data_IF_182479198622
#
_entry.id   IF_182479198622
#
_cell.length_a   1.000
_cell.length_b   1.000
_cell.length_c   1.000
_cell.angle_alpha   90.00
_cell.angle_beta   90.00
_cell.angle_gamma   90.00
#
_symmetry.space_group_name_H-M   'P 1'
#
loop_
_entity.id
_entity.type
_entity.pdbx_description
1 polymer ?
#
# COMPACT_ATOMS: atom_id res chain seq x y z
N UNK A 1 -50.23 -41.78 -8.67
CA UNK A 1 -50.72 -40.21 -8.36
C UNK A 1 -49.46 -39.26 -7.58
N UNK A 2 -49.57 -39.71 -5.97
CA UNK A 2 -49.09 -39.41 -4.91
C UNK A 2 -47.50 -39.58 -4.99
N UNK A 3 -46.88 -40.81 -5.63
CA UNK A 3 -44.98 -41.35 -6.08
C UNK A 3 -44.71 -40.01 -7.15
N UNK A 4 -45.51 -39.81 -8.08
CA UNK A 4 -45.11 -38.36 -9.04
C UNK A 4 -45.05 -37.26 -8.65
N UNK A 5 -45.93 -36.54 -7.67
CA UNK A 5 -45.43 -35.56 -6.20
C UNK A 5 -44.46 -35.22 -5.78
N UNK A 6 -44.81 -36.02 -5.08
CA UNK A 6 -43.39 -36.50 -4.13
C UNK A 6 -41.90 -36.59 -4.83
N UNK A 7 -41.84 -37.01 -6.01
CA UNK A 7 -40.54 -36.87 -7.00
C UNK A 7 -40.20 -35.68 -7.34
N UNK A 8 -41.05 -35.17 -7.85
CA UNK A 8 -41.18 -33.35 -8.44
C UNK A 8 -40.84 -32.79 -7.34
N UNK A 9 -41.29 -32.60 -6.50
CA UNK A 9 -40.66 -31.86 -4.61
C UNK A 9 -39.47 -32.11 -4.26
N UNK A 10 -39.08 -33.40 -4.72
CA UNK A 10 -37.67 -33.90 -4.18
C UNK A 10 -36.45 -33.54 -5.23
N UNK A 11 -37.25 -33.01 -6.32
CA UNK A 11 -36.01 -32.65 -7.59
C UNK A 11 -36.12 -30.92 -7.31
N UNK A 12 -37.17 -30.76 -6.85
CA UNK A 12 -37.38 -29.18 -6.73
C UNK A 12 -36.49 -28.92 -5.54
N UNK A 13 -36.65 -29.15 -4.40
CA UNK A 13 -35.41 -29.72 -3.13
C UNK A 13 -34.34 -29.14 -3.27
N UNK A 14 -33.66 -30.15 -3.80
CA UNK A 14 -32.44 -29.84 -4.49
C UNK A 14 -31.54 -29.33 -5.44
N UNK A 15 -32.55 -28.80 -6.00
CA UNK A 15 -32.53 -27.65 -7.20
C UNK A 15 -32.01 -26.58 -6.28
N UNK A 16 -32.92 -26.02 -5.88
CA UNK A 16 -33.01 -25.26 -4.83
C UNK A 16 -31.66 -24.99 -3.61
N UNK A 17 -31.48 -26.32 -3.33
CA UNK A 17 -29.97 -25.99 -2.21
C UNK A 17 -28.94 -26.36 -2.96
N UNK A 18 -29.33 -26.91 -4.07
CA UNK A 18 -27.73 -26.70 -5.61
C UNK A 18 -27.77 -25.00 -5.01
N UNK A 19 -28.45 -24.16 -5.61
CA UNK A 19 -28.79 -22.78 -5.98
C UNK A 19 -27.99 -22.05 -4.86
N UNK A 20 -28.31 -22.22 -3.71
CA UNK A 20 -28.40 -21.77 -2.07
C UNK A 20 -26.83 -22.27 -1.93
N UNK A 21 -26.28 -23.30 -2.68
CA UNK A 21 -24.63 -23.59 -2.51
C UNK A 21 -23.60 -22.46 -3.12
N UNK A 22 -24.38 -22.28 -4.22
CA UNK A 22 -23.90 -21.68 -4.75
C UNK A 22 -23.51 -19.90 -4.76
N UNK A 23 -24.52 -19.46 -4.44
CA UNK A 23 -24.93 -17.99 -3.83
C UNK A 23 -23.61 -17.76 -2.18
N UNK A 24 -23.42 -18.51 -1.77
CA UNK A 24 -22.53 -19.00 -0.74
C UNK A 24 -21.24 -18.51 -1.08
N UNK A 25 -20.59 -19.20 -2.32
CA UNK A 25 -19.20 -19.00 -2.94
C UNK A 25 -19.01 -18.04 -3.48
N UNK A 26 -19.64 -17.07 -3.48
CA UNK A 26 -19.83 -15.73 -4.14
C UNK A 26 -19.04 -14.73 -3.31
N UNK A 27 -19.63 -14.62 -2.02
CA UNK A 27 -18.72 -13.95 -1.12
C UNK A 27 -17.54 -14.16 -0.81
N UNK A 28 -16.43 -13.47 -1.82
CA UNK A 28 -15.30 -13.30 -1.75
C UNK A 28 -15.43 -12.10 -0.62
N UNK A 29 -14.49 -12.36 0.46
CA UNK A 29 -14.20 -11.57 1.29
C UNK A 29 -13.52 -10.00 0.57
N UNK A 30 -14.67 -9.32 0.92
CA UNK A 30 -14.10 -7.81 0.42
C UNK A 30 -12.63 -7.63 1.14
N UNK A 31 -11.94 -7.24 0.20
CA UNK A 31 -11.02 -7.28 0.54
C UNK A 31 -10.26 -5.70 2.10
N UNK A 32 -9.98 -6.21 2.61
CA UNK A 32 -10.12 -5.15 4.00
C UNK A 32 -9.80 -3.63 3.54
N UNK A 33 -10.52 -2.87 3.89
CA UNK A 33 -10.37 -1.48 3.92
C UNK A 33 -10.09 -0.88 5.22
N UNK A 34 -9.10 -1.76 5.98
CA UNK A 34 -7.81 -1.13 6.35
C UNK A 34 -7.02 0.05 6.39
N UNK A 35 -6.67 0.50 6.97
CA UNK A 35 -5.32 1.06 6.98
C UNK A 35 -4.19 0.21 6.58
N UNK A 36 -3.73 0.85 5.31
CA UNK A 36 -2.39 -0.12 4.72
C UNK A 36 -1.05 0.28 5.90
N UNK A 37 -0.35 -0.87 6.04
CA UNK A 37 1.20 -0.61 6.55
C UNK A 37 2.06 0.36 5.48
N UNK A 38 3.00 1.09 6.52
CA UNK A 38 3.59 2.17 5.48
C UNK A 38 4.76 1.69 5.54
N UNK A 39 5.26 1.69 4.22
CA UNK A 39 6.96 1.44 4.00
C UNK A 39 7.17 -0.02 4.69
N UNK A 40 6.19 -1.17 4.19
CA UNK A 40 5.98 -2.64 4.84
C UNK A 40 6.63 -2.30 6.32
N UNK A 41 6.44 -1.63 7.01
CA UNK A 41 6.57 -1.66 8.11
C UNK A 41 7.90 -1.04 9.03
N UNK A 42 8.54 -0.43 7.91
CA UNK A 42 9.98 0.45 8.37
C UNK A 42 9.76 1.58 9.02
N UNK A 43 10.52 2.25 9.81
CA UNK A 43 10.61 3.57 10.15
C UNK A 43 10.92 4.97 9.57
N UNK A 44 10.13 5.47 8.79
CA UNK A 44 10.49 6.08 8.41
C UNK A 44 11.43 7.65 8.80
N UNK A 45 11.37 7.51 9.91
CA UNK A 45 12.24 8.70 10.89
C UNK A 45 13.37 7.79 10.71
N UNK A 46 14.02 7.11 10.99
CA UNK A 46 15.28 6.24 11.21
C UNK A 46 16.22 6.56 9.60
N UNK A 47 15.29 6.62 8.20
CA UNK A 47 16.49 7.20 7.58
C UNK A 47 17.00 8.34 7.07
N UNK A 48 16.31 9.43 8.59
CA UNK A 48 16.96 10.77 8.56
C UNK A 48 18.23 10.50 9.82
N UNK A 49 17.28 9.61 10.78
CA UNK A 49 18.86 9.61 12.21
C UNK A 49 19.47 8.95 12.45
N UNK A 50 19.06 7.54 11.62
CA UNK A 50 20.61 6.56 11.14
C UNK A 50 21.13 6.17 10.14
N UNK A 51 20.31 6.85 9.02
CA UNK A 51 20.85 6.47 7.73
C UNK A 51 21.00 5.40 7.61
N UNK A 52 19.86 4.35 7.79
CA UNK A 52 19.59 3.51 7.20
C UNK A 52 18.05 2.55 6.98
N UNK A 53 17.88 1.83 6.11
CA UNK A 53 16.32 1.27 6.63
C UNK A 53 16.69 0.49 8.11
N UNK A 54 15.66 0.24 8.59
CA UNK A 54 15.57 0.13 9.99
C UNK A 54 13.52 -0.43 10.49
N UNK A 55 13.65 -1.92 10.98
CA UNK A 55 12.45 -1.95 11.14
C UNK A 55 11.75 -1.67 11.88
N UNK A 56 10.45 -0.95 12.04
CA UNK A 56 9.61 -0.68 12.92
C UNK A 56 9.11 -2.06 14.02
N UNK A 57 8.42 -1.25 14.86
CA UNK A 57 7.69 -2.41 15.70
C UNK A 57 6.10 -2.00 16.24
N UNK A 58 5.26 -3.01 16.57
CA UNK A 58 3.65 -2.79 16.10
C UNK A 58 3.63 -2.05 17.17
N UNK A 59 4.38 -2.28 19.04
CA UNK A 59 3.97 -1.06 19.65
C UNK A 59 3.85 0.21 19.50
N UNK A 60 5.16 0.45 18.19
CA UNK A 60 5.01 1.85 18.02
C UNK A 60 4.39 1.78 16.98
N UNK A 61 3.25 2.36 16.84
CA UNK A 61 2.60 2.48 15.59
C UNK A 61 1.87 4.41 15.84
N UNK A 62 1.71 4.57 14.69
CA UNK A 62 1.04 5.97 14.39
C UNK A 62 -0.14 5.75 12.83
N UNK A 63 -0.98 6.29 13.34
CA UNK A 63 -2.06 5.98 11.84
C UNK A 63 -2.05 7.66 11.30
N UNK A 64 -1.79 8.07 9.96
CA UNK A 64 -1.52 8.80 9.25
C UNK A 64 -1.49 8.88 8.00
N UNK A 65 -2.18 9.99 7.32
CA UNK A 65 -2.69 9.34 5.77
C UNK A 65 -2.72 8.34 5.07
N UNK A 66 -4.14 7.51 5.90
CA UNK A 66 -4.41 6.12 5.80
C UNK A 66 -3.60 5.31 5.78
N UNK A 67 -2.21 4.93 6.49
CA UNK A 67 -1.67 4.51 6.58
C UNK A 67 -0.94 4.12 7.84
N UNK A 68 -0.60 3.21 8.49
CA UNK A 68 -0.27 2.89 9.96
C UNK A 68 1.11 2.72 9.69
N UNK A 69 1.69 3.67 10.40
CA UNK A 69 3.50 3.68 10.60
C UNK A 69 3.93 3.05 11.56
N UNK A 70 5.00 2.54 11.46
CA UNK A 70 5.83 1.94 12.35
C UNK A 70 7.37 2.49 12.05
N UNK A 71 7.30 2.62 13.70
CA UNK A 71 8.71 2.78 14.58
C UNK A 71 9.74 2.19 15.27
N UNK A 72 10.95 2.59 15.15
CA UNK A 72 12.06 1.72 16.00
C UNK A 72 11.60 1.50 17.40
N UNK A 73 11.30 2.60 17.89
CA UNK A 73 11.06 3.89 19.17
C UNK A 73 9.55 4.41 19.21
N UNK A 74 9.75 4.54 20.76
CA UNK A 74 8.69 5.54 20.54
C UNK A 74 9.03 7.55 20.45
N UNK A 75 10.73 7.57 20.56
CA UNK A 75 10.66 8.67 20.49
C UNK A 75 10.77 9.21 18.69
N UNK A 76 11.54 8.04 18.00
CA UNK A 76 11.09 8.02 16.25
C UNK A 76 9.17 8.49 16.24
N UNK A 77 8.35 7.71 16.75
CA UNK A 77 6.97 7.78 16.35
C UNK A 77 6.35 9.63 16.69
N UNK A 78 7.28 9.96 17.92
CA UNK A 78 7.00 11.15 18.47
C UNK A 78 7.55 12.68 17.55
N UNK A 79 8.58 12.23 17.00
CA UNK A 79 9.30 12.79 15.60
C UNK A 79 8.60 12.88 14.79
N UNK A 80 7.80 11.96 14.24
CA UNK A 80 6.77 11.52 12.98
C UNK A 80 5.88 12.30 13.44
N UNK A 81 5.27 12.38 14.42
CA UNK A 81 3.94 12.73 15.08
C UNK A 81 3.79 14.68 15.44
N UNK A 82 5.24 14.93 15.25
CA UNK A 82 5.18 15.91 15.23
C UNK A 82 5.36 16.81 13.56
N UNK A 83 5.73 16.30 12.74
CA UNK A 83 6.06 16.94 11.53
C UNK A 83 5.68 15.64 10.34
N UNK A 84 4.83 14.67 10.47
CA UNK A 84 4.86 13.61 9.09
C UNK A 84 4.97 13.85 8.04
N UNK A 85 4.96 15.12 7.20
CA UNK A 85 5.71 15.29 6.07
C UNK A 85 6.68 15.39 5.83
N UNK A 86 7.47 15.97 6.71
CA UNK A 86 9.02 15.95 6.81
C UNK A 86 9.96 14.25 6.91
N UNK A 87 9.05 13.14 7.34
CA UNK A 87 9.78 11.92 7.18
C UNK A 87 9.16 11.22 6.64
N UNK A 88 7.57 11.14 6.16
CA UNK A 88 6.95 10.59 5.06
C UNK A 88 7.66 10.07 3.80
N UNK A 89 8.15 9.30 3.25
CA UNK A 89 8.23 9.56 1.47
C UNK A 89 7.36 10.13 0.83
N UNK A 90 7.99 10.80 -0.09
CA UNK A 90 6.99 11.87 -1.18
C UNK A 90 6.49 11.06 -1.89
N UNK A 91 6.14 9.53 -2.09
CA UNK A 91 5.18 8.74 -3.09
C UNK A 91 5.19 7.36 -2.43
N UNK A 92 4.75 7.66 -0.84
CA UNK A 92 4.13 6.45 -0.07
C UNK A 92 5.01 5.36 -0.19
N UNK A 93 4.41 4.04 -0.04
CA UNK A 93 4.80 3.04 -0.62
C UNK A 93 5.31 2.49 -1.97
N UNK A 94 5.75 3.94 -3.25
CA UNK A 94 5.83 3.63 -4.36
C UNK A 94 6.79 4.05 -4.64
N UNK A 95 7.81 3.16 -5.58
CA UNK A 95 8.58 3.22 -6.44
C UNK A 95 8.77 4.51 -7.86
N UNK A 96 9.74 5.43 -6.92
CA UNK A 96 9.87 6.55 -7.37
C UNK A 96 10.11 6.50 -8.78
N UNK A 97 11.14 5.67 -9.29
CA UNK A 97 11.60 5.66 -10.86
C UNK A 97 10.25 5.12 -11.60
N UNK A 98 9.59 3.84 -11.51
CA UNK A 98 8.42 3.76 -11.53
C UNK A 98 7.32 4.91 -12.12
N UNK A 99 7.16 5.38 -10.55
CA UNK A 99 6.28 6.44 -11.33
C UNK A 99 6.48 7.85 -11.95
N UNK A 100 7.70 8.00 -12.19
CA UNK A 100 8.20 9.00 -13.56
C UNK A 100 8.40 8.22 -14.44
N UNK A 101 8.02 6.87 -14.56
CA UNK A 101 7.98 6.48 -15.73
C UNK A 101 6.12 6.01 -16.43
N UNK A 102 5.48 6.76 -15.66
CA UNK A 102 4.20 6.47 -15.26
C UNK A 102 3.12 4.86 -14.81
N UNK A 103 4.33 4.43 -14.10
CA UNK A 103 4.57 2.90 -13.53
C UNK A 103 4.12 2.74 -12.05
N UNK A 104 2.65 1.99 -11.81
CA UNK A 104 2.15 1.92 -10.61
C UNK A 104 3.10 0.56 -9.92
N UNK A 105 4.55 0.57 -9.00
CA UNK A 105 5.59 -0.51 -8.28
C UNK A 105 5.36 0.28 -6.85
N UNK A 106 5.48 -0.86 -5.90
CA UNK A 106 6.01 -0.89 -4.72
C UNK A 106 7.32 -0.59 -4.97
N UNK A 107 7.13 0.12 -3.69
CA UNK A 107 8.91 0.36 -3.36
C UNK A 107 9.52 -1.04 -2.50
N UNK A 108 10.74 -1.20 -2.41
CA UNK A 108 11.33 -2.02 -1.25
C UNK A 108 12.42 -0.76 -0.34
N UNK A 109 12.10 -1.28 0.89
CA UNK A 109 12.34 0.07 2.17
C UNK A 109 14.05 0.36 2.37
N UNK A 110 14.31 -1.17 1.72
CA UNK A 110 16.09 -0.93 1.49
C UNK A 110 16.77 -0.02 0.52
N UNK A 111 15.77 0.36 -0.42
CA UNK A 111 16.81 0.81 -1.41
C UNK A 111 15.69 2.95 -1.53
N UNK A 112 16.13 3.15 -1.23
CA UNK A 112 16.31 4.88 -0.29
C UNK A 112 17.18 5.82 -1.27
N UNK A 113 17.04 6.77 -1.10
CA UNK A 113 17.31 8.18 -1.32
C UNK A 113 17.26 9.18 -0.40
N UNK A 114 17.36 10.46 0.35
CA UNK A 114 17.29 11.25 0.85
C UNK A 114 18.09 12.17 0.22
N UNK A 115 17.21 13.03 -0.74
CA UNK A 115 17.95 14.46 -1.56
C UNK A 115 16.62 15.50 -1.04
N UNK A 116 17.70 16.70 -0.38
CA UNK A 116 16.83 17.88 -0.63
C UNK A 116 16.01 17.47 0.86
N UNK A 117 16.44 16.95 2.24
CA UNK A 117 15.47 16.80 3.43
C UNK A 117 14.46 15.82 2.74
N UNK A 118 14.18 15.03 1.84
CA UNK A 118 13.16 14.38 1.48
C UNK A 118 13.41 12.69 0.84
N UNK A 119 12.83 12.27 1.53
CA UNK A 119 12.74 10.44 1.23
C UNK A 119 11.99 9.96 0.00
N UNK A 120 12.88 9.44 -0.71
CA UNK A 120 12.66 8.49 -1.98
C UNK A 120 12.48 7.25 -1.76
N UNK A 121 11.86 6.37 -2.77
CA UNK A 121 11.94 4.70 -2.35
C UNK A 121 12.02 4.16 -3.78
N UNK A 122 12.39 2.68 -3.50
CA UNK A 122 12.61 2.29 -5.31
C UNK A 122 12.23 1.23 -5.43
N UNK A 123 12.22 0.53 -5.92
CA UNK A 123 11.93 -1.21 -6.18
C UNK A 123 13.14 -1.61 -6.47
N UNK A 124 14.00 -1.41 -6.82
CA UNK A 124 15.57 -2.25 -6.90
C UNK A 124 16.34 -1.09 -6.86
N UNK A 125 17.95 -1.86 -6.73
CA UNK A 125 19.01 -1.58 -5.65
C UNK A 125 19.62 -0.42 -7.03
N UNK A 126 19.49 -0.30 -8.36
CA UNK A 126 19.90 0.61 -9.08
C UNK A 126 18.80 2.15 -9.06
N UNK A 127 17.91 1.95 -8.39
CA UNK A 127 16.89 2.58 -8.39
C UNK A 127 17.16 4.49 -7.79
N UNK A 128 18.26 4.45 -6.59
CA UNK A 128 18.72 5.62 -6.53
C UNK A 128 19.30 6.45 -7.39
N UNK A 129 20.24 5.69 -8.16
CA UNK A 129 21.49 6.58 -8.92
C UNK A 129 20.68 6.75 -10.66
N UNK A 130 19.94 5.82 -10.95
CA UNK A 130 18.64 6.54 -11.87
C UNK A 130 18.29 7.38 -11.72
N UNK A 131 17.95 7.77 -10.42
CA UNK A 131 16.81 8.63 -10.09
C UNK A 131 17.97 9.99 -10.19
N UNK A 132 18.84 9.83 -9.62
CA UNK A 132 19.71 11.03 -9.56
C UNK A 132 20.31 11.10 -10.71
N UNK A 133 20.09 10.69 -12.21
CA UNK A 133 20.56 11.10 -13.24
C UNK A 133 20.12 12.62 -14.19
N UNK A 134 18.18 12.79 -13.77
CA UNK A 134 18.14 13.67 -13.69
C UNK A 134 16.87 13.96 -12.74
N UNK A 135 17.51 14.18 -11.61
CA UNK A 135 16.78 13.84 -10.20
C UNK A 135 15.61 15.25 -10.52
N UNK A 136 15.87 16.56 -10.81
CA UNK A 136 14.67 17.24 -10.85
C UNK A 136 13.69 16.77 -12.22
N UNK A 137 13.67 16.78 -13.08
CA UNK A 137 12.68 15.86 -13.91
C UNK A 137 12.06 14.54 -13.61
N UNK A 138 12.76 14.09 -12.99
CA UNK A 138 12.21 12.74 -12.35
C UNK A 138 11.09 12.53 -11.70
N UNK A 139 11.20 13.90 -10.29
CA UNK A 139 10.54 14.15 -9.04
C UNK A 139 9.39 14.45 -9.64
N UNK A 140 9.37 15.60 -11.05
CA UNK A 140 8.55 16.27 -11.55
C UNK A 140 7.59 15.86 -12.10
N UNK A 141 8.06 14.50 -12.94
CA UNK A 141 7.49 13.48 -13.72
C UNK A 141 6.50 12.76 -12.67
N UNK A 142 7.52 11.93 -12.00
CA UNK A 142 6.99 11.64 -10.57
C UNK A 142 5.88 11.83 -9.92
N UNK A 143 5.65 13.05 -9.39
CA UNK A 143 4.34 13.96 -9.00
C UNK A 143 3.04 13.58 -10.16
N UNK A 144 3.53 14.17 -11.37
CA UNK A 144 2.55 14.81 -12.19
C UNK A 144 1.81 13.34 -12.33
N UNK A 145 2.75 11.97 -12.95
CA UNK A 145 2.30 10.78 -12.42
C UNK A 145 1.32 10.62 -11.68
N UNK A 146 1.48 10.21 -10.53
CA UNK A 146 0.77 9.72 -9.28
C UNK A 146 -0.59 10.79 -9.41
N UNK A 147 -0.46 11.72 -9.71
CA UNK A 147 -1.74 12.43 -9.54
C UNK A 147 -3.10 11.90 -10.33
N UNK A 148 -1.71 11.91 -11.89
CA UNK A 148 -3.10 11.66 -13.07
C UNK A 148 -3.53 9.85 -12.25
N UNK A 149 -2.94 9.23 -11.76
CA UNK A 149 -3.31 7.90 -11.54
C UNK A 149 -3.85 7.61 -10.08
N UNK A 150 -3.87 8.55 -9.49
CA UNK A 150 -5.04 8.60 -8.68
C UNK A 150 -6.53 8.98 -9.08
N UNK A 151 -6.08 10.06 -9.45
CA UNK A 151 -7.68 10.66 -10.74
C UNK A 151 -8.42 9.38 -11.51
N UNK A 152 -7.28 8.32 -11.67
CA UNK A 152 -7.98 7.50 -12.33
C UNK A 152 -8.27 6.24 -11.49
N UNK A 153 -8.40 5.93 -10.14
CA UNK A 153 -8.82 5.30 -9.22
C UNK A 153 -10.54 5.98 -8.86
N UNK A 154 -11.12 4.68 -9.57
CA UNK A 154 -12.61 5.21 -9.13
C UNK A 154 -12.69 5.12 -7.83
N UNK A 155 -13.49 5.65 -7.38
CA UNK A 155 -14.00 6.36 -5.91
C UNK A 155 -13.10 6.06 -4.29
N UNK A 156 -12.05 7.08 -4.31
CA UNK A 156 -11.38 7.14 -3.50
C UNK A 156 -11.93 8.85 -3.22
#
# INVERSE_FOLDING_TARGET
MFASIMRRLLLIATVLAAFAAQLAMAAEPLASSGPRLGIKGYDPVAYFTLQRATPGQAQFEYLWDEHVWRFASAANRDLFKADPVRYAPQFANFCAVALARGEVREANPEYWLINDGKLYLFGKPYGPDLFRKDLGQNVERARRNRELLKAQEPGR
#
